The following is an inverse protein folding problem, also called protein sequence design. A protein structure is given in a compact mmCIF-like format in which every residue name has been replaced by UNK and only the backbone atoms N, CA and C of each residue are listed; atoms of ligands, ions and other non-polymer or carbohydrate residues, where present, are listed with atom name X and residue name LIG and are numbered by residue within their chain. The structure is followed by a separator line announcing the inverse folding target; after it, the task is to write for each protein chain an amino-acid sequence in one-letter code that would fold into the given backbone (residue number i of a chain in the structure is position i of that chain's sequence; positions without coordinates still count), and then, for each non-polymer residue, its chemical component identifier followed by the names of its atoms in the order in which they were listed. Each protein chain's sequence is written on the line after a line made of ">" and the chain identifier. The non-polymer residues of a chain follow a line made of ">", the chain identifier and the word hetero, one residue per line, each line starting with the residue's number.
data_IF_224617467503
#
_entry.id   IF_224617467503
#
_cell.length_a   1.000
_cell.length_b   1.000
_cell.length_c   1.000
_cell.angle_alpha   90.00
_cell.angle_beta   90.00
_cell.angle_gamma   90.00
#
_symmetry.space_group_name_H-M   'P 1'
#
loop_
_entity.id
_entity.type
_entity.pdbx_description
1 polymer ?
#
# COMPACT_ATOMS: atom_id res chain seq x y z
N UNK A 1 32.84 29.48 5.07
CA UNK A 1 32.98 28.27 5.49
C UNK A 1 31.84 27.59 5.56
N UNK A 2 30.83 28.11 6.24
CA UNK A 2 29.90 28.02 7.48
C UNK A 2 28.35 27.21 5.87
N UNK A 3 28.37 28.06 4.95
CA UNK A 3 27.80 27.62 3.76
C UNK A 3 27.98 26.95 2.89
N UNK A 4 29.39 25.77 2.39
CA UNK A 4 29.73 24.71 2.40
C UNK A 4 29.26 23.82 3.15
N UNK A 5 29.29 24.11 4.53
CA UNK A 5 29.20 22.77 5.04
C UNK A 5 27.32 22.47 5.59
N UNK A 6 26.37 23.44 5.65
CA UNK A 6 25.16 23.40 5.08
C UNK A 6 24.97 23.11 3.55
N UNK A 7 25.40 23.26 2.75
CA UNK A 7 25.37 22.64 1.43
C UNK A 7 25.65 20.74 1.53
N UNK A 8 26.76 20.78 2.22
CA UNK A 8 27.09 19.45 2.25
C UNK A 8 25.57 18.47 3.30
N UNK A 9 25.60 18.61 4.38
CA UNK A 9 24.38 18.18 4.42
C UNK A 9 22.84 18.34 4.06
N UNK A 10 22.43 19.35 2.71
CA UNK A 10 21.46 18.92 2.48
C UNK A 10 21.63 18.12 1.17
N UNK A 11 22.70 17.25 0.57
CA UNK A 11 22.93 16.67 -0.04
C UNK A 11 23.26 15.54 0.00
N UNK A 12 23.39 14.85 1.49
CA UNK A 12 23.73 13.20 1.69
C UNK A 12 22.38 12.70 1.53
N UNK A 13 22.75 10.86 0.84
CA UNK A 13 21.82 10.30 0.81
C UNK A 13 20.66 9.76 1.75
N UNK A 14 21.01 10.22 2.96
CA UNK A 14 20.27 10.03 3.82
C UNK A 14 19.07 11.49 3.99
N UNK A 15 19.36 12.33 3.75
CA UNK A 15 18.45 13.42 3.39
C UNK A 15 17.50 13.05 2.10
N UNK A 16 18.19 12.91 1.50
CA UNK A 16 17.45 12.41 -0.16
C UNK A 16 16.50 11.44 0.08
N UNK A 17 16.72 10.41 0.74
CA UNK A 17 16.17 9.31 1.24
C UNK A 17 14.68 10.14 1.65
N UNK A 18 15.13 10.87 3.16
CA UNK A 18 13.82 11.41 4.18
C UNK A 18 12.92 11.99 3.13
N UNK A 19 13.84 13.35 2.18
CA UNK A 19 12.50 13.71 1.52
C UNK A 19 11.87 12.80 0.50
N UNK A 20 12.38 11.81 -0.27
CA UNK A 20 11.62 11.16 -1.00
C UNK A 20 10.68 10.16 -0.09
N UNK A 21 10.88 9.56 0.95
CA UNK A 21 10.04 9.21 1.55
C UNK A 21 8.84 10.34 2.57
N UNK A 22 8.88 11.22 2.67
CA UNK A 22 8.19 12.63 2.73
C UNK A 22 7.05 12.90 1.41
N UNK A 23 8.07 12.69 0.04
CA UNK A 23 7.05 13.02 -1.15
C UNK A 23 6.42 11.32 -1.53
N UNK A 24 6.46 10.35 -1.00
CA UNK A 24 5.37 9.20 -1.26
C UNK A 24 4.50 9.77 -0.35
N UNK A 25 4.70 9.78 0.89
CA UNK A 25 3.27 10.21 2.12
C UNK A 25 2.36 10.93 1.54
N UNK A 26 3.26 12.22 0.98
CA UNK A 26 2.08 13.21 0.48
C UNK A 26 1.69 12.36 -0.46
N UNK A 27 2.11 11.79 -1.67
CA UNK A 27 1.33 11.06 -2.91
C UNK A 27 0.21 10.04 -2.62
N UNK A 28 0.33 9.06 -1.54
CA UNK A 28 -0.49 8.56 -0.74
C UNK A 28 -1.51 9.71 0.32
N UNK A 29 -1.86 10.51 0.68
CA UNK A 29 -2.46 11.46 1.09
C UNK A 29 -3.51 12.50 -0.23
N UNK A 30 -2.65 12.69 -1.14
CA UNK A 30 -3.16 13.57 -2.56
C UNK A 30 -4.19 12.64 -2.91
N UNK A 31 -3.89 11.29 -3.04
CA UNK A 31 -4.72 9.88 -3.38
C UNK A 31 -5.92 9.79 -2.70
N UNK A 32 -5.87 10.08 -1.53
CA UNK A 32 -6.73 9.75 -0.75
C UNK A 32 -7.77 10.59 -0.30
N UNK A 33 -7.27 11.85 -0.46
CA UNK A 33 -7.74 13.01 -1.01
C UNK A 33 -8.88 12.93 -2.28
N UNK A 34 -8.55 13.36 -3.15
CA UNK A 34 -8.74 12.85 -4.36
C UNK A 34 -9.81 11.89 -4.65
N UNK A 35 -9.67 10.40 -4.40
CA UNK A 35 -10.93 9.54 -4.58
C UNK A 35 -12.17 9.95 -3.34
N UNK A 36 -11.98 10.52 -1.99
CA UNK A 36 -12.85 11.22 -1.06
C UNK A 36 -13.80 12.31 -2.10
N UNK A 37 -13.05 13.26 -2.48
CA UNK A 37 -13.41 14.12 -3.51
C UNK A 37 -14.03 13.38 -4.99
N UNK A 38 -14.11 11.53 -5.01
CA UNK A 38 -14.55 11.36 -6.42
C UNK A 38 -14.10 11.48 -7.58
N UNK A 39 -12.50 11.71 -7.22
CA UNK A 39 -11.94 12.04 -8.53
C UNK A 39 -10.83 10.73 -8.99
N UNK A 40 -11.42 9.91 -9.11
CA UNK A 40 -11.10 8.42 -9.20
C UNK A 40 -9.91 8.47 -9.87
N UNK A 41 -9.68 9.34 -10.98
CA UNK A 41 -9.02 8.79 -12.07
C UNK A 41 -7.28 9.68 -11.31
N UNK A 42 -7.24 10.98 -10.88
CA UNK A 42 -6.79 11.23 -10.18
C UNK A 42 -6.17 10.69 -8.73
N UNK A 43 -6.74 10.25 -8.46
CA UNK A 43 -6.65 8.89 -7.23
C UNK A 43 -5.55 7.93 -7.75
N UNK A 44 -6.06 7.48 -8.57
CA UNK A 44 -5.08 6.39 -8.90
C UNK A 44 -3.95 6.72 -9.94
N UNK A 45 -3.51 8.17 -10.33
CA UNK A 45 -2.33 8.71 -10.95
C UNK A 45 -1.45 8.72 -9.99
N UNK A 46 -2.18 9.29 -8.69
CA UNK A 46 -1.11 9.56 -7.70
C UNK A 46 -0.89 8.39 -6.87
N UNK A 47 -1.64 7.37 -6.65
CA UNK A 47 -1.13 5.80 -6.54
C UNK A 47 -0.40 5.16 -7.03
N UNK A 48 -0.09 5.38 -8.12
CA UNK A 48 1.03 5.10 -9.36
C UNK A 48 2.19 5.63 -8.78
N UNK A 49 2.25 6.87 -9.15
CA UNK A 49 3.35 7.81 -8.76
C UNK A 49 3.99 7.24 -7.17
N UNK A 50 3.05 7.31 -6.14
CA UNK A 50 3.49 7.16 -5.00
C UNK A 50 4.47 5.63 -5.26
N UNK A 51 3.74 4.09 -5.82
CA UNK A 51 4.20 2.87 -5.93
C UNK A 51 5.55 3.21 -6.77
N UNK A 52 5.76 3.96 -7.91
CA UNK A 52 7.09 3.99 -8.31
C UNK A 52 8.02 4.80 -7.44
N UNK A 53 7.86 5.95 -6.87
CA UNK A 53 8.49 6.17 -6.03
C UNK A 53 8.91 5.70 -4.77
N UNK A 54 8.27 4.56 -4.14
CA UNK A 54 8.21 3.96 -3.15
C UNK A 54 9.68 3.09 -3.53
N UNK A 55 9.23 2.29 -4.96
CA UNK A 55 10.42 1.07 -5.21
C UNK A 55 11.79 2.40 -5.32
N UNK A 56 11.60 3.13 -5.99
CA UNK A 56 12.74 3.99 -5.69
C UNK A 56 13.55 4.82 -4.07
N UNK A 57 12.67 4.24 -3.38
CA UNK A 57 13.06 4.65 -2.31
C UNK A 57 13.87 3.14 -1.11
N UNK A 58 13.20 2.48 -1.50
CA UNK A 58 13.27 0.62 -0.84
C UNK A 58 15.25 0.76 -1.29
N UNK A 59 14.81 0.89 -2.84
CA UNK A 59 16.56 0.45 -3.77
C UNK A 59 17.37 1.35 -3.36
N UNK A 60 17.25 3.07 -2.85
CA UNK A 60 18.23 3.45 -2.19
C UNK A 60 18.85 3.17 -0.73
N UNK A 61 17.43 2.81 -0.15
CA UNK A 61 17.76 2.12 1.23
C UNK A 61 18.69 1.17 1.40
N UNK A 62 18.22 -0.05 0.27
CA UNK A 62 19.42 -0.73 0.36
C UNK A 62 20.66 -0.66 -0.03
N UNK A 63 21.24 0.41 -0.96
CA UNK A 63 22.24 0.73 -0.89
C UNK A 63 22.93 1.34 0.43
N UNK A 64 22.22 1.89 1.28
CA UNK A 64 22.89 3.15 2.45
C UNK A 64 22.69 2.26 3.57
N UNK A 65 21.44 1.51 3.83
CA UNK A 65 21.33 0.35 4.96
C UNK A 65 21.47 -0.70 5.21
N UNK A 66 21.97 -1.62 5.89
CA UNK A 66 21.26 -3.05 6.01
C UNK A 66 19.65 -3.29 5.42
N UNK A 67 19.43 -4.26 4.99
CA UNK A 67 17.71 -4.71 4.11
C UNK A 67 16.58 -4.77 5.51
N UNK A 68 17.65 -4.33 6.96
CA UNK A 68 16.75 -4.59 8.38
C UNK A 68 16.45 -3.61 8.71
N UNK A 69 16.26 -2.36 8.08
CA UNK A 69 15.19 -0.92 8.12
C UNK A 69 14.52 -0.63 6.99
N UNK A 70 13.85 -1.74 5.99
CA UNK A 70 12.82 -1.22 5.65
C UNK A 70 11.50 -0.57 6.09
N UNK A 71 11.11 0.66 5.32
CA UNK A 71 10.10 0.94 6.75
C UNK A 71 8.78 -0.04 5.51
N UNK A 72 8.25 -1.25 6.28
CA UNK A 72 7.61 -2.30 5.91
C UNK A 72 6.13 -1.28 6.03
N UNK A 73 5.55 -0.21 6.99
CA UNK A 73 4.84 0.29 7.19
C UNK A 73 4.28 1.21 6.09
N UNK A 74 5.10 1.80 5.40
CA UNK A 74 5.29 2.58 4.03
C UNK A 74 4.64 1.91 2.82
N UNK A 75 5.75 0.62 2.75
CA UNK A 75 5.45 0.17 2.04
C UNK A 75 3.89 -0.73 1.72
N UNK A 76 3.44 -1.35 2.72
CA UNK A 76 2.02 -1.46 3.10
C UNK A 76 1.06 -0.53 2.34
N UNK A 77 0.96 0.69 3.23
CA UNK A 77 0.55 1.58 2.75
C UNK A 77 0.09 2.03 1.89
N UNK A 78 1.32 1.89 0.68
CA UNK A 78 1.34 2.09 -0.59
C UNK A 78 0.78 1.31 -1.03
N UNK A 79 1.38 -0.12 -1.21
CA UNK A 79 0.49 -1.24 -1.81
C UNK A 79 -1.12 -0.69 -1.32
N UNK A 80 -1.38 -1.15 -0.67
CA UNK A 80 -2.83 -0.57 -0.25
C UNK A 80 -3.63 -0.24 -0.49
N UNK A 81 -3.11 1.42 -0.45
CA UNK A 81 -3.65 2.36 -1.56
C UNK A 81 -3.73 2.09 -2.90
N UNK A 82 -2.82 1.97 -3.51
CA UNK A 82 -2.68 1.54 -5.50
C UNK A 82 -3.84 0.62 -4.76
N UNK A 83 -4.08 -0.76 -4.48
CA UNK A 83 -5.10 -2.16 -4.91
C UNK A 83 -6.60 -1.30 -4.46
N UNK A 84 -6.32 0.07 -3.32
CA UNK A 84 -7.79 0.50 -3.14
C UNK A 84 -8.04 1.22 -4.23
N UNK A 85 -7.24 2.30 -4.91
CA UNK A 85 -7.52 2.62 -6.24
C UNK A 85 -7.50 2.04 -7.20
N UNK A 86 -7.33 0.87 -7.66
CA UNK A 86 -7.56 0.33 -8.68
C UNK A 86 -8.91 -0.38 -9.16
N UNK A 87 -9.25 -0.57 -7.37
CA UNK A 87 -10.46 -1.23 -7.48
C UNK A 87 -11.66 -0.02 -7.47
N UNK A 88 -11.58 0.87 -6.98
CA UNK A 88 -12.61 2.25 -7.30
C UNK A 88 -12.54 2.37 -9.00
N UNK A 89 -11.40 2.38 -9.51
CA UNK A 89 -11.65 2.62 -10.85
C UNK A 89 -11.82 1.17 -11.86
N UNK A 90 -12.29 -0.22 -11.03
CA UNK A 90 -13.08 -0.63 -11.59
C UNK A 90 -11.65 -1.44 -12.22
N UNK A 91 -10.26 -1.59 -12.35
CA UNK A 91 -9.26 -2.23 -12.69
C UNK A 91 -8.96 -3.13 -11.52
N UNK A 92 -9.95 -4.54 -11.65
CA UNK A 92 -10.02 -5.81 -10.83
C UNK A 92 -8.91 -6.31 -10.69
N UNK A 93 -8.41 -6.70 -12.20
CA UNK A 93 -7.15 -7.97 -12.18
C UNK A 93 -6.04 -7.42 -11.79
N UNK A 94 -5.66 -5.72 -11.41
CA UNK A 94 -4.43 -4.78 -10.94
C UNK A 94 -4.73 -5.08 -9.57
N UNK A 95 -6.22 -4.98 -9.20
CA UNK A 95 -6.29 -4.93 -7.38
C UNK A 95 -6.32 -6.00 -6.97
N UNK A 96 -6.46 -7.02 -7.39
CA UNK A 96 -6.42 -8.04 -6.82
C UNK A 96 -4.78 -8.63 -7.27
N UNK A 97 -4.06 -8.56 -8.20
CA UNK A 97 -2.46 -8.80 -7.92
C UNK A 97 -1.79 -8.06 -7.32
N UNK A 98 -2.27 -6.93 -6.79
CA UNK A 98 -1.89 -5.50 -5.59
C UNK A 98 -1.82 -6.11 -4.00
N UNK A 99 -3.12 -6.86 -3.98
CA UNK A 99 -3.55 -7.21 -2.51
C UNK A 99 -2.41 -8.91 -2.36
N UNK A 100 -2.80 -9.42 -3.90
CA UNK A 100 -2.12 -10.66 -3.33
C UNK A 100 -0.78 -10.49 -3.17
N UNK A 101 0.11 -9.92 -3.57
CA UNK A 101 1.34 -9.07 -3.22
C UNK A 101 1.67 -8.70 -1.70
N UNK A 102 0.60 -8.31 -1.24
CA UNK A 102 0.74 -7.87 0.14
C UNK A 102 0.44 -9.14 1.15
N UNK A 103 -0.97 -10.05 1.02
CA UNK A 103 -1.13 -11.08 1.32
C UNK A 103 -0.05 -12.38 1.85
N UNK A 104 0.70 -12.16 0.31
CA UNK A 104 2.02 -13.42 0.41
C UNK A 104 3.46 -12.90 1.38
N UNK A 105 3.27 -11.33 1.82
CA UNK A 105 4.51 -11.05 2.41
C UNK A 105 4.15 -11.16 3.82
N UNK A 106 4.39 -12.30 4.60
CA UNK A 106 4.49 -12.69 5.71
C UNK A 106 4.58 -11.83 6.91
N UNK A 107 5.69 -10.25 6.73
CA UNK A 107 5.80 -9.36 7.22
C UNK A 107 4.84 -8.07 7.53
N UNK A 108 3.54 -8.62 6.84
CA UNK A 108 2.31 -8.05 6.65
C UNK A 108 1.49 -8.29 7.54
N UNK A 109 0.94 -7.67 8.47
CA UNK A 109 0.18 -8.32 9.65
C UNK A 109 -1.75 -7.80 8.80
N UNK A 110 -2.68 -8.08 9.34
CA UNK A 110 -4.00 -8.49 8.85
C UNK A 110 -4.36 -8.93 7.33
N UNK A 111 -3.77 -9.87 6.82
CA UNK A 111 -4.25 -10.61 5.99
C UNK A 111 -5.84 -10.42 5.65
N UNK A 112 -6.54 -10.61 6.39
CA UNK A 112 -8.12 -11.03 6.73
C UNK A 112 -8.96 -10.06 6.09
N UNK A 113 -8.33 -8.64 6.43
CA UNK A 113 -9.01 -7.64 5.90
C UNK A 113 -8.80 -7.45 4.78
N UNK A 114 -7.54 -7.90 4.07
CA UNK A 114 -7.22 -7.67 2.67
C UNK A 114 -8.38 -8.76 1.62
N UNK A 115 -8.29 -9.97 2.01
CA UNK A 115 -9.26 -10.72 2.00
C UNK A 115 -10.84 -10.72 1.40
N UNK A 116 -11.26 -9.40 2.90
CA UNK A 116 -12.60 -8.80 2.54
C UNK A 116 -12.39 -8.21 1.43
N UNK A 117 -11.51 -7.12 0.67
CA UNK A 117 -11.53 -6.20 0.04
C UNK A 117 -11.30 -6.72 -1.44
N UNK A 118 -10.35 -8.43 -1.38
CA UNK A 118 -10.30 -9.19 -2.56
C UNK A 118 -11.89 -10.05 -3.25
N UNK A 119 -12.79 -10.17 -1.58
CA UNK A 119 -14.13 -10.50 -2.13
C UNK A 119 -15.29 -9.26 -2.62
N UNK A 120 -15.02 -8.17 -1.51
CA UNK A 120 -15.45 -7.25 -2.71
C UNK A 120 -15.39 -7.16 -3.89
N UNK A 121 -14.52 -7.42 -4.20
CA UNK A 121 -13.88 -7.24 -5.72
C UNK A 121 -14.95 -8.05 -6.67
N UNK A 122 -14.43 -9.53 -6.10
CA UNK A 122 -15.55 -10.67 -6.64
C UNK A 122 -16.93 -10.36 -6.87
N UNK A 123 -17.70 -9.74 -5.71
CA UNK A 123 -18.91 -9.41 -5.66
C UNK A 123 -19.29 -8.77 -6.40
N UNK A 124 -18.47 -7.16 -6.55
CA UNK A 124 -18.81 -5.98 -7.58
C UNK A 124 -18.68 -6.64 -9.01
N UNK A 125 -18.05 -8.08 -9.26
CA UNK A 125 -17.89 -9.16 -10.85
C UNK A 125 -18.85 -9.66 -10.30
N UNK A 126 -20.19 -9.88 -9.96
CA UNK A 126 -21.05 -10.81 -9.46
C UNK A 126 -20.33 -12.69 -9.29
N UNK A 127 -19.35 -12.48 -9.35
CA UNK A 127 -18.77 -14.34 -9.29
C UNK A 127 -19.02 -14.57 -7.61
N UNK A 128 -20.15 -14.39 -7.35
CA UNK A 128 -20.67 -14.90 -5.71
C UNK A 128 -19.88 -15.68 -5.25
N UNK A 129 -19.45 -16.73 -5.64
CA UNK A 129 -18.81 -18.30 -5.35
C UNK A 129 -17.51 -17.57 -5.13
N UNK A 130 -16.68 -16.96 -5.44
CA UNK A 130 -15.57 -16.62 -5.36
C UNK A 130 -15.76 -15.37 -4.29
N UNK A 131 -16.51 -14.55 -4.23
CA UNK A 131 -16.52 -13.79 -3.05
C UNK A 131 -16.61 -14.18 -1.67
N UNK A 132 -17.20 -15.61 -1.15
CA UNK A 132 -18.16 -16.15 -0.49
C UNK A 132 -16.63 -17.01 0.07
N UNK A 133 -15.83 -17.36 -0.74
CA UNK A 133 -14.80 -18.39 -0.60
C UNK A 133 -13.76 -17.10 0.18
N UNK A 134 -13.44 -16.08 -0.71
CA UNK A 134 -12.54 -14.86 0.49
C UNK A 134 -13.23 -14.70 1.59
N UNK A 135 -14.49 -14.17 1.60
CA UNK A 135 -14.69 -14.26 3.15
C UNK A 135 -14.71 -14.94 4.20
N UNK A 136 -14.91 -16.11 4.48
CA UNK A 136 -14.91 -17.08 4.71
C UNK A 136 -12.82 -17.34 5.04
N UNK A 137 -12.51 -16.85 3.93
CA UNK A 137 -11.34 -17.39 4.26
C UNK A 137 -10.51 -16.23 5.30
N UNK A 138 -11.19 -14.85 5.42
CA UNK A 138 -10.85 -13.79 6.06
C UNK A 138 -11.41 -14.19 7.62
N UNK A 139 -12.78 -15.00 7.39
CA UNK A 139 -13.45 -15.05 9.32
C UNK A 139 -12.27 -16.17 9.57
N UNK A 140 -12.19 -16.72 9.08
CA UNK A 140 -11.10 -17.74 9.20
C UNK A 140 -9.42 -17.33 9.78
N UNK A 141 -9.65 -15.91 9.97
CA UNK A 141 -8.39 -15.48 10.17
C UNK A 141 -8.30 -14.60 11.57
N UNK A 142 -9.89 -14.50 12.15
CA UNK A 142 -10.39 -13.76 13.03
C UNK A 142 -9.98 -14.71 14.24
N UNK A 143 -9.44 -14.52 15.44
CA UNK A 143 -8.54 -15.00 16.66
C UNK A 143 -10.20 -15.59 17.38
N UNK A 144 -10.37 -16.57 17.55
CA UNK A 144 -11.57 -17.08 17.92
C UNK A 144 -12.27 -16.90 18.92
N UNK A 145 -11.94 -15.48 19.52
CA UNK A 145 -12.76 -15.17 20.88
C UNK A 145 -14.07 -14.84 20.89
N UNK A 146 -14.48 -15.24 19.60
CA UNK A 146 -15.94 -14.80 19.38
C UNK A 146 -16.96 -16.02 19.00
N UNK A 147 -16.56 -17.01 18.85
CA UNK A 147 -16.85 -18.99 18.84
C UNK A 147 -18.05 -19.23 19.59
N UNK A 148 -18.09 -18.18 20.97
CA UNK A 148 -19.49 -19.15 21.70
C UNK A 148 -20.56 -18.18 21.54
N UNK A 149 -20.69 -18.01 20.52
CA UNK A 149 -22.24 -17.45 20.21
C UNK A 149 -23.11 -18.17 19.27
N UNK A 150 -22.56 -19.48 18.84
CA UNK A 150 -23.10 -20.74 18.02
C UNK A 150 -24.54 -21.31 18.80
#
# INVERSE_FOLDING_TARGET
>A
MIQNILAFFFNSPEEKIRQLEKKVNELVEESCIANSCGDLKLALEKAKDAGRKERVLVRQREQVTSPENINLDLTYSVLFNLASQYSANEMYPEALNTYQVIVKNKMFSNAGRLKVNMGNIYLKQRNYSKAIKFYRMALDQIPSVHKEMR
#
